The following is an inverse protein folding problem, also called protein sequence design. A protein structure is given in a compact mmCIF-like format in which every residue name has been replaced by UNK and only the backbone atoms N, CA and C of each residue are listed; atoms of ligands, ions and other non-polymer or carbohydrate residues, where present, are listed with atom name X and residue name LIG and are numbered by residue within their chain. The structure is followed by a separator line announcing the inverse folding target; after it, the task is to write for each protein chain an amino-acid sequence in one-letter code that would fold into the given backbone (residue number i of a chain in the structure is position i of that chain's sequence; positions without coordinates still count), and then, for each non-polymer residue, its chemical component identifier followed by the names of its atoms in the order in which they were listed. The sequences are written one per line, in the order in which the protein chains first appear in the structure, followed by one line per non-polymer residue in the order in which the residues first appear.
data_IF_640698442035
#
_entry.id   IF_640698442035
#
_cell.length_a   1.000
_cell.length_b   1.000
_cell.length_c   1.000
_cell.angle_alpha   90.00
_cell.angle_beta   90.00
_cell.angle_gamma   90.00
#
_symmetry.space_group_name_H-M   'P 1'
#
loop_
_entity.id
_entity.type
_entity.pdbx_description
1 polymer ?
#
# COMPACT_ATOMS: atom_id res chain seq x y z
N UNK A 1 -10.86 22.78 -22.08
CA UNK A 1 -12.06 21.78 -21.77
C UNK A 1 -11.05 20.43 -21.53
N UNK A 2 -11.15 19.74 -20.81
CA UNK A 2 -10.44 18.31 -20.98
C UNK A 2 -11.07 17.55 -20.96
N UNK A 3 -11.27 16.35 -22.15
CA UNK A 3 -11.89 15.57 -22.07
C UNK A 3 -11.20 14.39 -21.09
N UNK A 4 -12.77 13.64 -20.26
CA UNK A 4 -12.29 12.71 -19.43
C UNK A 4 -12.96 11.80 -20.13
N UNK A 5 -12.22 10.30 -20.04
CA UNK A 5 -13.41 8.81 -19.34
C UNK A 5 -13.17 8.30 -18.52
N UNK A 6 -14.08 7.39 -17.80
CA UNK A 6 -14.07 6.67 -17.00
C UNK A 6 -13.49 5.33 -17.19
N UNK A 7 -12.95 5.00 -15.76
CA UNK A 7 -12.91 3.46 -16.45
C UNK A 7 -14.77 2.99 -16.10
N UNK A 8 -14.26 1.51 -16.33
CA UNK A 8 -15.84 0.82 -16.70
C UNK A 8 -15.62 0.04 -15.12
N UNK A 9 -16.61 -0.18 -14.61
CA UNK A 9 -16.53 -0.78 -13.17
C UNK A 9 -16.43 -2.09 -14.15
N UNK A 10 -15.66 -3.06 -13.07
CA UNK A 10 -15.49 -4.10 -13.44
C UNK A 10 -16.66 -5.19 -13.26
N UNK A 11 -16.92 -6.45 -14.19
CA UNK A 11 -18.24 -6.53 -14.07
C UNK A 11 -18.41 -7.57 -12.93
N UNK A 12 -17.40 -8.51 -12.38
CA UNK A 12 -17.19 -9.13 -11.50
C UNK A 12 -17.29 -8.59 -9.94
N UNK A 13 -17.71 -7.31 -9.91
CA UNK A 13 -18.09 -7.06 -8.73
C UNK A 13 -19.96 -6.83 -7.87
N UNK A 14 -20.32 -7.50 -9.45
CA UNK A 14 -21.74 -7.73 -8.89
C UNK A 14 -22.25 -9.24 -9.00
N UNK A 15 -21.03 -9.95 -9.37
CA UNK A 15 -20.92 -11.69 -9.19
C UNK A 15 -20.90 -11.91 -7.43
N UNK A 16 -21.40 -13.15 -7.26
CA UNK A 16 -21.70 -13.68 -6.01
C UNK A 16 -20.80 -15.31 -6.10
N UNK A 17 -20.42 -15.10 -4.94
CA UNK A 17 -19.47 -16.69 -4.75
C UNK A 17 -20.22 -17.59 -4.32
N UNK A 18 -20.01 -18.77 -4.13
CA UNK A 18 -20.54 -19.62 -3.62
C UNK A 18 -21.04 -19.64 -2.62
N UNK A 19 -20.21 -18.80 -1.61
CA UNK A 19 -20.49 -18.70 -0.35
C UNK A 19 -21.88 -17.21 -0.29
N UNK A 20 -22.13 -16.67 -1.34
CA UNK A 20 -23.30 -16.02 -1.10
C UNK A 20 -22.46 -14.64 -1.04
N UNK A 21 -21.24 -14.36 -0.60
CA UNK A 21 -20.81 -12.81 -0.66
C UNK A 21 -20.61 -12.32 -2.09
N UNK A 22 -20.30 -11.04 -1.93
CA UNK A 22 -20.22 -10.90 -3.76
C UNK A 22 -18.42 -10.27 -3.81
N UNK A 23 -18.13 -10.55 -5.17
CA UNK A 23 -16.70 -11.06 -5.37
C UNK A 23 -15.88 -9.72 -4.82
N UNK A 24 -16.61 -8.48 -5.31
CA UNK A 24 -15.50 -7.02 -5.04
C UNK A 24 -15.87 -6.76 -3.38
N UNK A 25 -15.91 -7.98 -2.05
CA UNK A 25 -15.70 -7.79 -0.83
C UNK A 25 -14.17 -8.67 -0.63
N UNK A 26 -13.66 -9.02 -1.28
CA UNK A 26 -12.32 -9.37 -1.43
C UNK A 26 -11.35 -9.41 -2.22
N UNK A 27 -11.93 -8.48 -3.38
CA UNK A 27 -10.32 -8.11 -4.50
C UNK A 27 -11.06 -6.81 -5.04
N UNK A 28 -10.83 -6.12 -5.40
CA UNK A 28 -11.29 -4.62 -6.52
C UNK A 28 -10.33 -4.13 -7.43
N UNK A 29 -10.57 -3.85 -8.55
CA UNK A 29 -9.95 -3.12 -9.12
C UNK A 29 -9.45 -1.50 -8.69
N UNK A 30 -8.11 -1.14 -9.18
CA UNK A 30 -7.81 0.46 -8.96
C UNK A 30 -7.04 0.54 -10.57
N UNK A 31 -7.68 1.18 -11.48
CA UNK A 31 -7.40 1.09 -12.58
C UNK A 31 -7.30 0.14 -13.51
N UNK A 32 -6.19 -0.11 -14.44
CA UNK A 32 -5.75 -1.13 -15.04
C UNK A 32 -4.90 -1.97 -14.76
N UNK A 33 -3.93 -1.51 -13.79
CA UNK A 33 -2.87 -2.28 -13.24
C UNK A 33 -2.80 -3.00 -11.69
N UNK A 34 -3.73 -2.70 -11.01
CA UNK A 34 -3.68 -3.25 -9.92
C UNK A 34 -5.01 -3.50 -8.99
N UNK A 35 -4.89 -4.88 -8.69
CA UNK A 35 -5.72 -5.31 -7.69
C UNK A 35 -5.23 -5.21 -6.26
N UNK A 36 -6.45 -4.29 -5.46
CA UNK A 36 -6.13 -4.79 -4.30
C UNK A 36 -7.41 -5.63 -3.58
N UNK A 37 -6.62 -6.33 -2.80
CA UNK A 37 -7.16 -7.16 -1.59
C UNK A 37 -6.56 -6.88 0.13
N UNK A 38 -7.79 -6.54 0.51
CA UNK A 38 -7.81 -5.18 1.97
C UNK A 38 -8.26 -6.33 2.59
N UNK A 39 -7.43 -7.08 3.34
CA UNK A 39 -7.65 -8.37 4.11
C UNK A 39 -9.02 -7.88 5.59
N UNK A 40 -8.89 -7.07 5.59
CA UNK A 40 -9.66 -5.91 6.70
C UNK A 40 -9.50 -4.89 6.77
N UNK A 41 -10.78 -4.14 7.41
CA UNK A 41 -10.62 -3.13 7.25
C UNK A 41 -10.66 -2.62 8.95
N UNK A 42 -10.13 -0.75 9.22
CA UNK A 42 -9.91 -0.60 10.40
C UNK A 42 -8.50 -0.80 10.66
N UNK A 43 -7.71 0.36 11.34
CA UNK A 43 -6.41 0.66 12.16
C UNK A 43 -6.42 0.50 13.29
N UNK A 44 -5.77 -0.36 14.17
CA UNK A 44 -5.88 -0.71 15.38
C UNK A 44 -4.87 0.13 16.05
N UNK A 45 -3.87 0.91 15.42
CA UNK A 45 -2.53 1.18 15.93
C UNK A 45 -2.95 2.19 16.91
N UNK A 46 -2.25 2.47 18.02
CA UNK A 46 -2.47 3.06 19.71
C UNK A 46 -3.04 4.51 19.39
N UNK A 47 -2.46 5.20 18.42
CA UNK A 47 -3.13 6.41 17.49
C UNK A 47 -3.08 6.59 16.37
N UNK A 48 -4.33 6.89 15.52
CA UNK A 48 -3.71 6.75 14.05
C UNK A 48 -3.47 8.20 13.49
N UNK A 49 -2.84 8.08 12.30
CA UNK A 49 -2.46 8.99 11.22
C UNK A 49 -4.04 9.72 11.33
N UNK A 50 -3.24 11.16 12.01
CA UNK A 50 -4.23 12.44 11.88
C UNK A 50 -4.76 12.92 10.34
N UNK A 51 -3.98 12.42 9.16
CA UNK A 51 -4.68 12.45 7.68
C UNK A 51 -5.55 11.68 7.46
N UNK A 52 -5.29 10.63 7.91
CA UNK A 52 -6.31 9.33 7.71
C UNK A 52 -7.50 8.93 8.21
N UNK A 53 -8.22 9.07 7.23
CA UNK A 53 -10.12 8.78 7.14
C UNK A 53 -10.29 7.41 7.53
N UNK A 54 -9.31 6.38 7.78
CA UNK A 54 -9.57 4.38 7.36
C UNK A 54 -10.53 4.21 8.44
N UNK A 55 -10.54 4.95 9.52
CA UNK A 55 -11.94 4.39 10.67
C UNK A 55 -13.19 5.12 10.19
N UNK A 56 -13.43 6.30 10.04
CA UNK A 56 -14.30 6.30 9.41
C UNK A 56 -15.04 6.13 8.65
N UNK A 57 -14.44 5.60 7.04
CA UNK A 57 -14.66 4.52 6.29
C UNK A 57 -15.11 3.18 6.50
N UNK A 58 -14.26 2.68 7.35
CA UNK A 58 -14.71 1.52 7.98
C UNK A 58 -15.93 1.19 8.35
N UNK A 59 -16.64 2.26 9.71
CA UNK A 59 -17.83 1.95 10.01
C UNK A 59 -18.72 2.12 9.70
N UNK A 60 -18.56 3.16 7.97
CA UNK A 60 -19.73 3.64 7.10
C UNK A 60 -19.79 1.78 6.22
N UNK A 61 -19.03 0.82 5.98
CA UNK A 61 -18.84 0.31 4.87
C UNK A 61 -19.03 -1.41 6.03
N UNK A 62 -19.85 -2.19 6.11
CA UNK A 62 -20.48 -3.32 6.49
C UNK A 62 -20.10 -4.46 6.06
N UNK A 63 -19.72 -4.30 4.98
CA UNK A 63 -19.19 -5.33 3.89
C UNK A 63 -17.98 -5.47 3.72
N UNK A 64 -17.60 -5.79 4.85
CA UNK A 64 -15.97 -6.19 4.82
C UNK A 64 -16.48 -7.93 4.99
N UNK A 65 -14.77 -8.49 4.24
CA UNK A 65 -14.30 -9.75 4.88
C UNK A 65 -14.34 -10.23 5.92
N UNK A 66 -12.93 -8.99 6.72
CA UNK A 66 -13.18 -8.77 8.11
C UNK A 66 -12.58 -7.98 8.75
N UNK A 67 -12.95 -7.52 9.85
CA UNK A 67 -12.39 -6.57 10.51
C UNK A 67 -11.72 -6.34 11.95
N UNK A 68 -10.74 -5.05 11.84
CA UNK A 68 -9.20 -5.52 12.55
C UNK A 68 -9.87 -6.15 13.97
N UNK A 69 -10.80 -5.47 14.62
CA UNK A 69 -11.45 -5.69 16.24
C UNK A 69 -11.80 -7.31 16.10
N UNK A 70 -12.15 -8.18 14.88
CA UNK A 70 -12.74 -9.19 15.21
C UNK A 70 -11.30 -10.37 15.13
N UNK A 71 -10.28 -9.78 14.53
CA UNK A 71 -8.76 -10.61 14.59
C UNK A 71 -7.64 -10.66 15.69
N UNK A 72 -8.09 -9.41 16.75
CA UNK A 72 -7.73 -8.72 18.11
C UNK A 72 -8.11 -9.99 18.82
N UNK A 73 -9.38 -11.11 18.94
CA UNK A 73 -9.88 -11.68 19.56
C UNK A 73 -10.05 -13.13 19.67
N UNK A 74 -9.08 -13.96 20.24
CA UNK A 74 -8.67 -15.33 19.54
C UNK A 74 -10.07 -16.42 19.09
N UNK A 75 -10.87 -15.96 19.69
CA UNK A 75 -12.38 -17.17 19.54
C UNK A 75 -12.92 -16.85 18.17
N UNK A 76 -12.78 -15.49 17.34
CA UNK A 76 -12.99 -15.20 15.91
C UNK A 76 -11.42 -14.61 14.74
N UNK A 77 -10.51 -15.13 15.35
CA UNK A 77 -9.42 -14.36 15.48
C UNK A 77 -8.83 -15.39 13.49
N UNK A 78 -8.14 -14.52 13.17
CA UNK A 78 -7.54 -15.16 11.80
C UNK A 78 -7.78 -16.98 11.67
N UNK A 79 -7.27 -17.68 12.77
CA UNK A 79 -7.43 -19.07 12.41
C UNK A 79 -8.67 -19.48 11.62
N UNK A 80 -9.90 -18.79 12.83
CA UNK A 80 -11.18 -19.31 12.80
C UNK A 80 -11.73 -19.02 11.27
N UNK A 81 -11.10 -17.83 10.69
CA UNK A 81 -11.54 -17.42 9.28
C UNK A 81 -10.79 -17.71 8.08
N UNK A 82 -10.04 -18.22 8.38
CA UNK A 82 -8.50 -18.65 7.52
C UNK A 82 -8.79 -19.35 5.86
N UNK A 83 -9.76 -20.40 6.51
CA UNK A 83 -9.69 -21.24 5.40
C UNK A 83 -11.20 -21.04 4.65
N UNK A 84 -12.19 -20.27 5.48
CA UNK A 84 -13.48 -19.65 4.53
C UNK A 84 -13.01 -17.90 3.67
N UNK A 85 -11.94 -17.45 4.46
CA UNK A 85 -11.45 -16.04 4.05
C UNK A 85 -11.17 -16.63 2.36
N UNK A 86 -9.80 -17.75 2.17
CA UNK A 86 -8.81 -18.16 1.22
C UNK A 86 -9.56 -18.30 0.45
N UNK A 87 -10.95 -19.11 0.32
CA UNK A 87 -11.69 -19.85 -0.60
C UNK A 87 -12.15 -18.84 -1.33
N UNK A 88 -13.09 -17.94 -0.34
CA UNK A 88 -13.38 -17.07 -1.00
C UNK A 88 -13.01 -15.66 -2.19
N UNK A 89 -11.48 -15.83 -1.15
CA UNK A 89 -10.29 -14.81 -2.21
C UNK A 89 -10.25 -15.47 -3.31
N UNK A 90 -9.64 -16.77 -3.50
CA UNK A 90 -9.31 -17.47 -4.60
C UNK A 90 -10.48 -17.53 -5.71
N UNK A 91 -11.84 -17.47 -5.24
CA UNK A 91 -12.93 -17.67 -6.31
C UNK A 91 -13.38 -16.41 -6.47
N UNK A 92 -12.78 -15.14 -6.18
CA UNK A 92 -13.14 -13.84 -6.40
C UNK A 92 -12.09 -12.81 -7.30
N UNK A 93 -10.59 -13.70 -6.86
CA UNK A 93 -9.31 -13.85 -7.94
C UNK A 93 -9.94 -14.45 -9.19
N UNK A 94 -9.86 -15.31 -9.15
CA UNK A 94 -10.36 -15.98 -10.41
C UNK A 94 -11.48 -15.44 -11.45
N UNK A 95 -12.38 -14.87 -10.90
CA UNK A 95 -13.44 -13.71 -11.48
C UNK A 95 -12.70 -12.47 -11.87
N UNK A 96 -11.85 -11.58 -10.80
CA UNK A 96 -11.71 -10.75 -11.54
C UNK A 96 -10.41 -10.70 -12.51
N UNK A 97 -9.87 -12.32 -13.21
CA UNK A 97 -8.63 -12.41 -13.93
C UNK A 97 -9.48 -12.88 -15.16
N UNK A 98 -10.44 -12.98 -14.91
CA UNK A 98 -11.05 -12.92 -16.68
C UNK A 98 -11.67 -11.43 -16.88
N UNK A 99 -11.50 -10.79 -16.86
CA UNK A 99 -11.94 -9.29 -17.07
C UNK A 99 -10.36 -9.01 -18.34
N UNK A 100 -10.94 -8.49 -18.69
CA UNK A 100 -10.25 -8.36 -20.31
C UNK A 100 -9.47 -6.74 -19.92
N UNK A 101 -10.17 -6.30 -19.32
CA UNK A 101 -9.04 -4.41 -19.64
C UNK A 101 -8.63 -4.66 -18.91
N UNK A 102 -7.53 -5.86 -18.08
CA UNK A 102 -6.18 -5.31 -17.37
C UNK A 102 -4.83 -4.87 -18.50
N UNK A 103 -3.89 -4.34 -17.99
CA UNK A 103 -2.64 -4.18 -18.59
C UNK A 103 -1.91 -4.87 -18.31
N UNK A 104 -0.73 -5.37 -18.74
CA UNK A 104 0.52 -6.07 -18.76
C UNK A 104 1.03 -6.00 -17.53
N UNK A 105 1.02 -4.85 -16.77
CA UNK A 105 1.95 -4.21 -15.59
C UNK A 105 0.92 -4.28 -14.23
N UNK A 106 0.39 -5.39 -14.30
CA UNK A 106 -0.53 -5.91 -13.34
C UNK A 106 0.63 -6.39 -12.43
N UNK A 107 -0.31 -5.97 -11.02
CA UNK A 107 0.23 -6.47 -9.75
C UNK A 107 -1.16 -6.55 -8.66
N UNK A 108 -0.70 -7.23 -7.58
CA UNK A 108 -1.75 -7.49 -6.47
C UNK A 108 -0.97 -6.36 -5.64
N UNK A 109 -2.01 -5.59 -4.45
CA UNK A 109 -1.42 -5.06 -3.42
C UNK A 109 -2.12 -5.93 -2.22
N UNK A 110 -1.54 -6.08 -1.18
CA UNK A 110 -2.20 -6.36 0.44
C UNK A 110 -1.63 -5.34 0.88
N UNK A 111 -3.13 -4.85 1.57
CA UNK A 111 -3.17 -3.44 1.84
C UNK A 111 -4.32 -3.33 2.96
N UNK A 112 -4.05 -3.03 4.02
CA UNK A 112 -5.02 -2.80 5.59
C UNK A 112 -4.85 -2.07 6.30
N UNK A 113 -5.53 -1.63 7.13
CA UNK A 113 -4.93 -0.71 8.65
C UNK A 113 -4.37 -1.75 9.33
N UNK A 114 -3.64 -0.85 10.41
CA UNK A 114 -2.76 -2.04 11.19
C UNK A 114 -3.34 -2.44 12.43
N UNK A 115 -2.53 -3.64 12.49
CA UNK A 115 -3.00 -4.42 13.74
C UNK A 115 -2.47 -3.75 15.10
N UNK A 116 -3.07 -3.85 16.14
CA UNK A 116 -1.87 -3.26 17.44
C UNK A 116 -0.40 -3.55 17.31
N UNK A 117 0.55 -2.94 18.10
CA UNK A 117 1.80 -2.88 17.73
C UNK A 117 2.50 -3.81 18.37
N UNK A 118 1.96 -4.36 19.51
CA UNK A 118 2.49 -6.16 19.95
C UNK A 118 1.54 -7.43 19.06
N UNK A 119 1.00 -6.91 17.74
CA UNK A 119 0.55 -8.10 16.93
C UNK A 119 0.77 -7.99 15.66
N UNK A 120 2.00 -6.74 15.19
CA UNK A 120 2.43 -6.04 13.81
C UNK A 120 3.44 -7.97 13.25
N UNK A 121 3.88 -8.56 14.47
CA UNK A 121 4.36 -10.17 13.75
C UNK A 121 3.01 -10.87 13.29
N UNK A 122 2.15 -10.74 13.98
CA UNK A 122 0.95 -11.59 13.33
C UNK A 122 0.10 -10.84 12.22
N UNK A 123 0.12 -9.73 11.51
CA UNK A 123 0.00 -9.04 10.67
C UNK A 123 0.66 -9.79 9.78
N UNK A 124 2.36 -9.76 9.92
CA UNK A 124 2.75 -9.91 8.50
C UNK A 124 2.56 -11.68 8.30
N UNK A 125 2.51 -12.11 9.24
CA UNK A 125 1.87 -13.94 9.57
C UNK A 125 0.59 -13.89 8.35
N UNK A 126 -0.18 -12.88 8.99
CA UNK A 126 -1.30 -13.66 8.14
C UNK A 126 -1.02 -12.79 6.27
N UNK A 127 -0.11 -11.79 5.97
CA UNK A 127 -0.12 -11.46 4.84
C UNK A 127 1.04 -12.64 3.63
N UNK A 128 1.59 -13.70 5.17
CA UNK A 128 2.52 -14.48 4.09
C UNK A 128 1.03 -15.76 4.21
N UNK A 129 0.49 -15.87 4.68
CA UNK A 129 -0.92 -17.10 4.53
C UNK A 129 -1.40 -16.81 2.94
N UNK A 130 -1.82 -15.30 2.79
CA UNK A 130 -2.99 -14.61 1.68
C UNK A 130 -1.92 -14.72 0.61
N UNK A 131 -0.70 -14.30 0.49
CA UNK A 131 0.20 -14.02 -0.59
C UNK A 131 0.74 -15.85 -1.02
N UNK A 132 1.42 -16.60 0.20
CA UNK A 132 1.15 -18.03 -0.25
C UNK A 132 0.17 -18.54 -1.15
N UNK A 133 -1.19 -18.40 -0.78
CA UNK A 133 -2.15 -18.96 -1.11
C UNK A 133 -2.40 -18.37 -2.06
N UNK A 134 -2.39 -17.54 -2.85
CA UNK A 134 -2.84 -16.99 -4.55
C UNK A 134 -1.46 -16.81 -5.15
N UNK A 135 -0.55 -16.90 -4.77
CA UNK A 135 0.87 -16.86 -5.75
C UNK A 135 0.95 -17.31 -7.14
N UNK A 136 0.59 -18.48 -7.19
CA UNK A 136 0.37 -19.80 -8.36
C UNK A 136 -0.90 -19.04 -9.32
N UNK A 137 -1.80 -18.43 -8.37
CA UNK A 137 -3.09 -17.79 -9.53
C UNK A 137 -3.18 -16.79 -10.03
N UNK A 138 -2.23 -15.58 -9.23
CA UNK A 138 -2.08 -14.47 -9.78
C UNK A 138 -1.07 -13.96 -10.87
N UNK A 139 0.11 -15.23 -10.69
CA UNK A 139 1.34 -15.33 -11.00
C UNK A 139 1.19 -14.64 -13.13
N UNK A 140 0.22 -15.76 -13.58
CA UNK A 140 0.47 -16.00 -14.62
C UNK A 140 -0.28 -14.55 -15.91
N UNK A 141 -1.06 -13.35 -14.79
CA UNK A 141 -1.46 -12.11 -15.29
C UNK A 141 -0.89 -11.06 -14.17
N UNK A 142 0.03 -10.94 -13.13
CA UNK A 142 0.35 -10.18 -12.12
C UNK A 142 1.86 -9.82 -12.34
N UNK A 143 2.07 -10.05 -14.00
CA UNK A 143 3.48 -9.54 -14.03
C UNK A 143 4.85 -8.60 -12.79
N UNK A 144 3.81 -7.76 -12.42
CA UNK A 144 5.24 -7.02 -11.34
C UNK A 144 4.51 -7.17 -9.85
N UNK A 145 3.86 -8.35 -9.68
CA UNK A 145 4.13 -9.55 -8.83
C UNK A 145 2.88 -9.09 -7.87
N UNK A 146 3.30 -9.30 -6.18
CA UNK A 146 2.70 -9.16 -4.82
C UNK A 146 3.24 -8.09 -4.42
N UNK A 147 2.61 -7.29 -3.72
CA UNK A 147 3.08 -5.95 -2.91
C UNK A 147 2.78 -6.10 -1.64
N UNK A 148 3.14 -6.14 -0.79
CA UNK A 148 2.47 -5.81 0.29
C UNK A 148 3.12 -4.40 1.42
N UNK A 149 1.69 -4.00 1.29
CA UNK A 149 1.53 -2.84 2.30
C UNK A 149 1.09 -3.13 3.58
N UNK A 150 2.35 -2.47 4.46
CA UNK A 150 2.30 -3.11 6.00
C UNK A 150 2.95 -2.60 7.02
N UNK A 151 2.52 -2.30 8.36
CA UNK A 151 3.67 -1.56 9.12
C UNK A 151 5.01 -2.82 9.18
N UNK A 152 5.93 -2.37 9.38
CA UNK A 152 6.72 -3.31 9.79
C UNK A 152 7.19 -4.20 10.60
N UNK A 153 7.69 -5.65 10.57
CA UNK A 153 7.04 -6.07 12.15
C UNK A 153 8.42 -6.13 12.56
N UNK A 154 8.04 -6.51 14.32
CA UNK A 154 8.87 -6.81 15.00
C UNK A 154 10.23 -7.69 15.22
N UNK A 155 9.80 -8.99 14.36
CA UNK A 155 10.99 -10.16 14.03
C UNK A 155 11.00 -9.74 12.51
N UNK A 156 12.33 -9.52 12.47
CA UNK A 156 12.94 -9.40 10.63
C UNK A 156 13.12 -10.81 9.87
N UNK A 157 12.77 -12.02 10.97
CA UNK A 157 12.83 -13.50 10.32
C UNK A 157 11.64 -13.63 9.29
N UNK A 158 10.26 -12.55 9.80
CA UNK A 158 9.74 -12.15 9.15
C UNK A 158 9.41 -11.60 7.32
N UNK A 159 10.46 -10.76 7.20
CA UNK A 159 10.79 -10.22 5.93
C UNK A 159 10.61 -11.43 4.68
N UNK A 160 11.76 -12.39 5.55
CA UNK A 160 11.97 -13.82 4.29
C UNK A 160 10.73 -14.50 3.90
N UNK A 161 9.57 -14.40 5.22
CA UNK A 161 8.67 -15.51 5.09
C UNK A 161 7.62 -14.48 4.19
N UNK A 162 7.81 -13.30 4.06
CA UNK A 162 6.57 -12.79 3.14
C UNK A 162 7.55 -13.00 1.51
N UNK A 163 8.82 -12.68 2.12
CA UNK A 163 9.55 -13.20 0.08
C UNK A 163 9.41 -14.53 -0.49
N UNK A 164 9.49 -15.55 0.25
CA UNK A 164 8.56 -17.14 0.56
C UNK A 164 7.80 -17.28 0.21
N UNK A 165 6.60 -16.24 0.51
CA UNK A 165 5.38 -16.36 0.32
C UNK A 165 5.27 -15.76 -1.08
N UNK A 166 5.64 -14.90 -1.84
CA UNK A 166 6.00 -14.77 -3.26
C UNK A 166 5.50 -13.08 -3.08
N UNK A 167 5.98 -12.76 -1.94
CA UNK A 167 5.58 -10.88 -2.22
C UNK A 167 6.94 -10.59 -2.88
N UNK A 168 6.81 -9.65 -3.70
CA UNK A 168 8.13 -9.28 -4.71
C UNK A 168 8.42 -7.91 -3.97
N UNK A 169 7.27 -7.23 -3.69
CA UNK A 169 7.85 -5.45 -2.87
C UNK A 169 7.03 -5.52 -1.33
N UNK A 170 8.11 -4.79 -0.94
CA UNK A 170 7.60 -4.73 0.95
C UNK A 170 7.22 -2.89 0.42
N UNK A 171 6.18 -2.55 1.36
CA UNK A 171 5.70 -1.13 1.49
C UNK A 171 5.67 -0.71 2.69
N UNK A 172 6.50 -0.29 3.64
CA UNK A 172 6.72 0.60 4.87
C UNK A 172 6.47 2.05 4.88
N UNK A 173 5.42 2.13 4.82
CA UNK A 173 5.07 3.40 4.68
C UNK A 173 5.28 4.80 5.85
N UNK A 174 6.08 5.37 5.58
CA UNK A 174 6.50 6.76 6.72
C UNK A 174 5.12 7.36 7.12
N UNK A 175 4.97 7.76 5.68
CA UNK A 175 3.89 8.83 5.62
C UNK A 175 4.38 10.55 5.96
N UNK A 176 5.06 10.72 6.84
CA UNK A 176 5.84 11.73 7.30
C UNK A 176 7.51 11.14 7.28
N UNK A 177 8.38 11.90 6.98
CA UNK A 177 9.72 11.52 6.79
C UNK A 177 10.84 12.37 8.19
N UNK A 178 10.48 13.82 8.57
CA UNK A 178 11.20 14.17 9.26
C UNK A 178 10.38 14.67 10.58
N UNK A 179 11.14 14.63 11.83
CA UNK A 179 10.54 15.33 13.82
C UNK A 179 10.85 16.75 13.41
N UNK A 180 9.88 17.35 13.83
CA UNK A 180 8.98 17.58 14.69
C UNK A 180 7.71 16.60 13.97
N UNK A 181 7.58 16.53 12.63
CA UNK A 181 6.31 16.59 11.62
C UNK A 181 5.83 15.03 11.97
N UNK A 182 6.14 14.27 11.97
CA UNK A 182 6.38 12.24 12.09
C UNK A 182 5.45 12.65 13.57
N UNK A 183 5.94 12.97 14.57
CA UNK A 183 5.41 12.56 16.08
C UNK A 183 3.99 13.62 15.98
N UNK A 184 4.18 14.73 15.15
CA UNK A 184 2.97 15.81 15.05
C UNK A 184 1.18 14.84 13.91
N UNK A 185 1.90 14.08 13.16
CA UNK A 185 0.98 13.41 12.12
C UNK A 185 0.79 12.40 12.16
N UNK A 186 1.82 11.43 12.31
CA UNK A 186 1.94 9.88 12.71
C UNK A 186 1.99 9.44 14.16
N UNK A 187 1.22 9.60 15.07
CA UNK A 187 1.60 9.58 16.62
C UNK A 187 1.76 8.22 17.09
N UNK A 188 0.68 7.15 16.48
CA UNK A 188 0.90 5.73 16.77
C UNK A 188 2.19 5.33 16.04
N UNK A 189 2.39 5.96 14.62
CA UNK A 189 3.94 5.35 14.08
C UNK A 189 4.86 5.82 14.88
N UNK A 190 4.68 7.10 15.64
CA UNK A 190 5.63 7.23 16.28
C UNK A 190 6.21 6.79 17.85
N UNK A 191 5.28 6.36 18.22
CA UNK A 191 5.43 5.31 19.56
C UNK A 191 6.31 4.18 18.97
N UNK A 192 5.93 3.81 18.36
CA UNK A 192 7.39 2.52 17.60
C UNK A 192 8.69 3.42 16.83
N UNK A 193 8.35 4.93 16.95
CA UNK A 193 9.83 4.77 16.41
C UNK A 193 10.02 5.38 15.01
N UNK A 194 10.83 6.61 14.84
CA UNK A 194 11.07 6.51 13.31
C UNK A 194 12.16 6.16 12.55
N UNK A 195 13.37 5.67 13.39
CA UNK A 195 14.30 5.01 13.11
C UNK A 195 13.52 3.55 13.13
N UNK A 196 13.12 2.57 13.69
CA UNK A 196 12.52 1.34 13.74
C UNK A 196 11.75 1.18 12.07
N UNK A 197 11.47 2.19 11.60
CA UNK A 197 10.64 2.04 10.11
C UNK A 197 11.46 1.97 9.00
N UNK A 198 13.01 2.84 9.66
CA UNK A 198 13.94 3.11 8.58
C UNK A 198 15.24 1.91 8.18
N UNK A 199 15.20 1.52 9.56
CA UNK A 199 16.11 0.15 9.48
C UNK A 199 15.14 -1.06 9.28
N UNK A 200 14.05 -1.09 9.31
CA UNK A 200 13.70 -2.31 9.01
C UNK A 200 13.32 -1.93 7.33
N UNK A 201 13.55 -0.81 6.92
CA UNK A 201 13.41 -0.84 5.35
C UNK A 201 14.89 -1.10 4.87
N UNK A 202 15.60 -0.61 4.87
CA UNK A 202 17.15 -0.93 4.87
C UNK A 202 16.86 -2.68 4.67
N UNK A 203 16.54 -3.14 6.04
CA UNK A 203 16.92 -4.33 5.88
C UNK A 203 15.94 -5.31 4.90
N UNK A 204 14.59 -4.92 4.83
CA UNK A 204 13.87 -5.26 3.64
C UNK A 204 14.49 -5.06 2.23
N UNK A 205 15.49 -4.03 2.02
CA UNK A 205 16.22 -3.50 0.82
C UNK A 205 17.18 -5.14 0.80
N UNK A 206 17.91 -5.26 2.27
CA UNK A 206 18.67 -6.58 2.02
C UNK A 206 18.07 -7.86 1.39
N UNK A 207 16.82 -8.10 2.16
CA UNK A 207 16.33 -9.18 1.96
C UNK A 207 15.25 -9.35 0.46
N UNK A 208 14.64 -8.18 0.20
CA UNK A 208 13.88 -8.13 -1.13
C UNK A 208 14.57 -8.19 -2.53
N UNK A 209 15.83 -7.15 -2.39
CA UNK A 209 16.76 -6.91 -3.31
C UNK A 209 16.86 -4.96 -3.38
N UNK A 210 17.54 -4.27 -3.71
CA UNK A 210 17.58 -2.85 -4.43
C UNK A 210 16.50 -2.68 -5.12
N UNK A 211 16.20 -1.42 -4.76
CA UNK A 211 14.50 -1.18 -5.58
C UNK A 211 13.47 -1.96 -5.12
N UNK A 212 13.08 -2.95 -4.38
CA UNK A 212 12.16 -3.55 -3.51
C UNK A 212 11.72 -3.72 -2.32
N UNK A 213 12.09 -2.65 -1.73
CA UNK A 213 11.59 -1.64 -0.31
C UNK A 213 11.59 -0.31 -0.42
N UNK A 214 9.92 -0.27 -0.10
CA UNK A 214 9.15 0.99 -0.59
C UNK A 214 8.72 1.77 0.57
N UNK A 215 8.79 3.02 0.28
CA UNK A 215 7.95 4.18 1.55
C UNK A 215 7.59 4.65 0.52
N UNK A 216 5.75 5.15 1.28
CA UNK A 216 5.16 5.96 0.85
C UNK A 216 5.18 7.56 1.94
N UNK A 217 4.85 8.58 0.99
CA UNK A 217 5.09 9.70 1.76
C UNK A 217 3.37 10.67 1.58
N UNK A 218 3.14 11.67 2.50
CA UNK A 218 2.20 12.88 2.32
C UNK A 218 2.61 13.76 2.04
N UNK A 219 2.83 14.28 0.87
CA UNK A 219 3.26 15.77 0.56
C UNK A 219 2.15 16.61 1.16
N UNK A 220 2.78 17.39 1.25
CA UNK A 220 2.24 18.76 2.10
C UNK A 220 2.03 18.87 3.62
N UNK A 221 2.74 17.87 4.49
CA UNK A 221 2.82 17.56 5.98
C UNK A 221 4.07 18.42 6.58
N UNK A 222 5.35 18.21 5.46
CA UNK A 222 6.62 18.67 5.95
C UNK A 222 7.37 19.85 5.17
N UNK A 223 8.52 20.29 5.73
CA UNK A 223 9.15 21.20 4.13
C UNK A 223 9.42 20.12 2.93
N UNK A 224 9.10 20.44 1.78
CA UNK A 224 9.50 19.68 0.34
C UNK A 224 11.23 19.26 0.47
N UNK A 225 11.85 20.62 0.59
CA UNK A 225 13.51 20.39 0.42
C UNK A 225 13.95 19.12 1.15
N UNK A 226 13.15 19.36 2.51
CA UNK A 226 13.51 18.20 3.86
C UNK A 226 13.41 16.72 3.34
N UNK A 227 12.01 16.41 2.83
CA UNK A 227 11.48 15.60 2.19
C UNK A 227 12.41 14.78 1.73
N UNK A 228 12.84 15.84 0.49
CA UNK A 228 13.42 15.22 -0.68
C UNK A 228 14.96 14.83 -0.32
N UNK A 229 15.22 15.64 0.66
CA UNK A 229 16.79 15.32 1.12
C UNK A 229 16.78 13.68 2.08
N UNK A 230 15.48 13.43 2.41
CA UNK A 230 15.50 12.28 3.30
C UNK A 230 15.19 10.79 1.79
N UNK A 231 14.36 11.45 1.22
CA UNK A 231 14.16 10.61 -0.32
C UNK A 231 15.63 9.84 -0.96
N UNK A 232 16.09 11.00 -1.17
CA UNK A 232 18.03 10.77 -1.63
C UNK A 232 18.36 10.04 -0.76
N UNK A 233 18.30 9.92 0.68
CA UNK A 233 19.22 9.25 1.43
C UNK A 233 18.77 7.83 1.78
N UNK A 234 17.59 7.86 1.44
CA UNK A 234 16.56 6.35 1.31
C UNK A 234 17.11 5.62 -0.09
N UNK A 235 17.26 6.28 -0.99
CA UNK A 235 17.37 6.14 -2.44
C UNK A 235 18.80 5.31 -1.83
N UNK A 236 20.01 6.06 -1.48
CA UNK A 236 21.22 5.47 -1.26
C UNK A 236 21.42 3.89 -0.65
N UNK A 237 20.28 3.45 0.25
CA UNK A 237 20.03 2.33 0.87
C UNK A 237 19.22 1.16 -0.07
N UNK A 238 19.17 1.61 -1.23
CA UNK A 238 18.17 1.11 -2.09
C UNK A 238 16.36 1.04 -2.13
N UNK A 239 16.12 1.86 -1.23
CA UNK A 239 14.67 2.20 -0.81
C UNK A 239 14.30 3.33 -2.03
N UNK A 240 12.84 2.58 -2.31
CA UNK A 240 12.08 3.77 -3.23
C UNK A 240 10.99 4.73 -2.43
N UNK A 241 11.42 5.79 -2.91
CA UNK A 241 10.06 6.27 -2.17
C UNK A 241 8.95 7.27 -3.15
N UNK A 242 7.97 7.05 -2.81
CA UNK A 242 7.08 7.60 -3.29
C UNK A 242 5.62 8.99 -2.48
N UNK A 243 5.06 9.07 -3.10
CA UNK A 243 4.17 10.19 -2.22
C UNK A 243 2.43 10.14 -2.97
N UNK A 244 1.82 10.31 -1.66
CA UNK A 244 0.51 10.88 -2.38
C UNK A 244 0.43 12.40 -1.91
N UNK A 245 -0.11 13.04 -2.93
CA UNK A 245 -0.47 14.47 -2.37
C UNK A 245 -1.85 14.77 -1.34
N UNK A 246 -1.49 15.20 -0.50
CA UNK A 246 -2.13 15.89 0.81
C UNK A 246 -3.46 16.17 0.15
N UNK A 247 -4.32 15.24 0.82
CA UNK A 247 -6.21 15.57 0.46
C UNK A 247 -6.96 15.44 1.52
N UNK A 248 -8.21 16.27 1.89
CA UNK A 248 -8.38 15.97 3.27
C UNK A 248 -9.71 15.52 3.10
N UNK A 249 -9.32 13.92 3.58
CA UNK A 249 -10.74 12.84 3.35
C UNK A 249 -11.62 13.15 5.03
N UNK A 250 -12.73 12.83 4.70
CA UNK A 250 -13.76 12.66 5.66
C UNK A 250 -13.27 11.52 6.94
N UNK A 251 -13.42 12.36 7.94
CA UNK A 251 -12.92 11.40 9.17
C UNK A 251 -10.98 12.34 9.73
N UNK A 252 -10.60 12.81 8.61
CA UNK A 252 -9.43 13.32 9.00
C UNK A 252 -9.44 14.22 10.18
N UNK A 253 -8.47 14.47 11.07
CA UNK A 253 -8.31 15.20 11.70
C UNK A 253 -7.48 16.46 11.67
N UNK A 254 -6.75 16.56 10.27
CA UNK A 254 -6.50 18.14 9.98
C UNK A 254 -7.03 18.48 9.40
N UNK A 255 -6.60 20.12 9.84
CA UNK A 255 -6.91 21.57 9.53
C UNK A 255 -5.85 22.19 8.55
N UNK A 256 -5.98 21.56 7.34
CA UNK A 256 -4.17 22.14 6.90
C UNK A 256 -5.00 22.47 5.26
N UNK A 257 -3.98 22.99 4.61
CA UNK A 257 -3.88 23.61 2.93
C UNK A 257 -3.49 22.65 2.23
N UNK A 258 -4.14 21.95 1.16
CA UNK A 258 -2.84 21.15 0.49
C UNK A 258 -2.02 21.92 -0.09
N UNK A 259 -1.15 21.64 -0.61
CA UNK A 259 0.54 22.00 -1.34
C UNK A 259 -0.42 22.82 -2.56
N UNK A 260 0.38 23.55 -2.85
CA UNK A 260 0.46 24.33 -3.88
C UNK A 260 1.18 23.41 -5.40
N UNK A 261 0.44 23.93 -6.49
CA UNK A 261 0.73 23.54 -8.11
C UNK A 261 2.52 23.68 -7.70
N UNK A 262 3.24 24.61 -7.43
CA UNK A 262 4.60 24.44 -7.64
C UNK A 262 5.49 23.35 -6.39
N UNK A 263 4.85 23.40 -5.50
CA UNK A 263 5.13 22.19 -4.53
C UNK A 263 5.16 20.80 -5.09
N UNK A 264 4.11 20.92 -5.56
CA UNK A 264 3.59 19.75 -6.13
C UNK A 264 4.86 19.13 -7.53
N UNK A 265 4.35 20.12 -8.09
CA UNK A 265 5.82 19.85 -9.46
C UNK A 265 7.30 19.59 -9.28
N UNK A 266 7.88 21.02 -8.01
CA UNK A 266 8.97 20.36 -7.47
C UNK A 266 9.39 19.66 -6.84
N UNK A 267 8.63 18.90 -5.53
CA UNK A 267 8.89 17.63 -5.23
C UNK A 267 9.00 16.26 -6.34
N UNK A 268 7.78 16.03 -7.27
CA UNK A 268 7.86 14.97 -8.21
C UNK A 268 9.11 15.15 -9.07
N UNK A 269 9.34 16.27 -9.44
CA UNK A 269 10.60 16.52 -10.50
C UNK A 269 12.13 16.01 -9.39
N UNK A 270 12.17 16.56 -8.41
CA UNK A 270 13.23 16.47 -7.60
C UNK A 270 13.44 14.86 -7.61
N UNK A 271 11.85 14.15 -7.21
CA UNK A 271 12.18 12.48 -6.63
C UNK A 271 12.13 11.65 -7.70
N UNK A 272 11.66 12.17 -9.36
CA UNK A 272 12.58 11.52 -10.44
C UNK A 272 13.64 11.59 -11.04
N UNK A 273 14.33 12.95 -10.71
CA UNK A 273 16.07 13.11 -10.48
C UNK A 273 16.30 12.04 -9.68
N UNK A 274 16.22 11.88 -8.28
CA UNK A 274 16.35 10.63 -7.39
C UNK A 274 16.54 9.45 -8.21
N UNK A 275 15.29 9.02 -8.78
CA UNK A 275 15.52 7.32 -9.35
C UNK A 275 16.30 7.49 -10.53
N UNK A 276 15.70 8.34 -11.60
CA UNK A 276 16.88 8.43 -12.66
C UNK A 276 18.74 8.07 -11.80
N UNK A 277 19.38 9.05 -11.13
CA UNK A 277 20.45 8.85 -10.55
C UNK A 277 20.70 7.25 -9.81
N UNK A 278 19.72 6.78 -8.93
CA UNK A 278 19.78 5.95 -8.88
C UNK A 278 19.44 4.21 -9.09
N UNK A 279 18.90 4.62 -10.73
CA UNK A 279 18.80 3.51 -11.07
C UNK A 279 17.22 2.89 -11.34
N UNK A 280 16.16 3.20 -10.60
CA UNK A 280 15.32 2.99 -10.15
C UNK A 280 14.00 3.01 -11.21
N UNK A 281 13.33 1.91 -11.12
CA UNK A 281 12.05 1.66 -12.30
C UNK A 281 10.80 2.32 -11.87
N UNK A 282 10.16 3.08 -12.39
CA UNK A 282 8.83 3.77 -13.14
C UNK A 282 8.15 3.45 -11.68
N UNK A 283 7.42 3.85 -11.24
CA UNK A 283 6.26 3.75 -10.10
C UNK A 283 5.26 2.63 -10.28
N UNK A 284 5.45 1.44 -9.74
CA UNK A 284 4.94 0.26 -10.47
C UNK A 284 3.10 0.27 -10.12
N UNK A 285 2.37 1.21 -9.76
CA UNK A 285 1.16 1.42 -9.54
C UNK A 285 0.85 2.21 -10.22
N UNK A 286 1.48 3.11 -11.17
CA UNK A 286 0.82 4.11 -12.30
C UNK A 286 1.30 3.99 -13.86
N UNK A 287 2.03 2.57 -14.03
CA UNK A 287 2.60 2.26 -15.04
C UNK A 287 1.78 2.32 -16.39
N UNK A 288 0.34 1.91 -16.32
CA UNK A 288 -0.44 1.79 -16.93
C UNK A 288 -1.69 2.74 -17.49
N UNK A 289 -1.88 4.02 -15.98
CA UNK A 289 -2.82 4.76 -16.51
C UNK A 289 -2.14 6.09 -16.01
N UNK A 290 -0.91 6.23 -15.58
CA UNK A 290 0.19 7.11 -15.90
C UNK A 290 -0.29 8.63 -14.90
N UNK A 291 -0.84 7.54 -13.83
CA UNK A 291 -1.24 8.54 -12.38
C UNK A 291 -0.27 9.52 -11.50
N UNK A 292 1.35 8.48 -11.69
CA UNK A 292 2.08 9.44 -11.34
C UNK A 292 3.21 10.72 -11.67
N UNK A 293 2.99 12.04 -10.94
CA UNK A 293 3.86 12.84 -11.88
C UNK A 293 5.57 11.92 -11.95
N UNK A 294 6.07 11.36 -10.83
CA UNK A 294 7.30 11.20 -10.89
C UNK A 294 8.03 10.21 -11.87
N UNK A 295 6.61 9.32 -12.71
CA UNK A 295 6.95 8.63 -14.09
C UNK A 295 6.99 9.70 -15.32
N UNK A 296 5.81 10.88 -15.47
CA UNK A 296 5.72 11.62 -16.33
C UNK A 296 7.22 12.67 -16.57
N UNK A 297 8.23 12.83 -15.16
CA UNK A 297 9.21 13.21 -15.64
C UNK A 297 10.35 12.71 -15.95
N UNK A 298 10.26 11.27 -15.63
CA UNK A 298 11.16 9.88 -15.45
C UNK A 298 11.58 9.65 -17.04
N UNK A 299 10.49 9.74 -17.52
CA UNK A 299 10.03 9.20 -19.13
C UNK A 299 10.27 10.78 -20.02
N UNK A 300 10.52 11.49 -19.38
CA UNK A 300 10.85 13.22 -20.16
C UNK A 300 9.07 13.71 -20.74
N UNK A 301 8.51 13.46 -20.39
CA UNK A 301 7.10 14.24 -20.74
C UNK A 301 6.52 15.24 -20.71
N UNK A 302 7.14 15.61 -19.51
CA UNK A 302 6.83 16.61 -18.64
C UNK A 302 8.05 17.69 -18.21
N UNK A 303 8.53 18.43 -18.99
CA UNK A 303 9.91 19.43 -18.93
C UNK A 303 9.47 20.64 -18.32
#
# INVERSE_FOLDING_TARGET
RVKVSFVKQPEYYAQRLASGDLAQKYISACGYDELNIIPWKGCLISSVCRFCGVNSVAVKNPNDALHAAHLRTGALGWEAARASYLGNLSESINLALQTECYSEHMHVILISGNLPDDQLDQQADIYCDIAAHIKGQVAPKCTEGIVAVITPPHDLARLYKLKQAGVAIVVFNLEVGNDPWFSKYCPGKSALGRDFFIERLKHAATVFGRGKSWTNFVLGLEPVDELLALCEKLAGYGIVSSANVLHVDEGSQLDCVPPTKETVIHFFHGLAQINLRYGFDAFYCAKALRTSLSNEFQDGRWA
#
